data_IF_621003383667
#
_entry.id   IF_621003383667
#
_cell.length_a   1.000
_cell.length_b   1.000
_cell.length_c   1.000
_cell.angle_alpha   90.00
_cell.angle_beta   90.00
_cell.angle_gamma   90.00
#
_symmetry.space_group_name_H-M   'P 1'
#
loop_
_entity.id
_entity.type
_entity.pdbx_description
1 polymer ?
#
# COMPACT_ATOMS: atom_id res chain seq x y z
N UNK A 1 57.21 68.41 -39.37
CA UNK A 1 55.72 68.19 -39.15
C UNK A 1 55.43 66.88 -38.30
N UNK A 2 55.05 67.34 -36.77
CA UNK A 2 55.18 67.02 -35.76
C UNK A 2 53.87 65.26 -35.73
N UNK A 3 54.06 64.34 -35.80
CA UNK A 3 53.40 63.55 -36.09
C UNK A 3 52.62 62.94 -34.54
N UNK A 4 51.50 62.89 -34.38
CA UNK A 4 50.65 61.96 -32.79
C UNK A 4 50.81 60.90 -33.26
N UNK A 5 51.34 60.41 -31.50
CA UNK A 5 50.88 59.50 -31.37
C UNK A 5 49.22 58.56 -31.18
N UNK A 6 49.18 57.82 -31.44
CA UNK A 6 47.86 56.79 -30.79
C UNK A 6 47.61 56.18 -29.76
N UNK A 7 47.05 57.25 -28.62
CA UNK A 7 46.74 55.96 -27.21
C UNK A 7 45.93 54.86 -27.47
N UNK A 8 46.52 54.13 -26.71
CA UNK A 8 46.22 52.80 -26.04
C UNK A 8 44.75 52.16 -25.83
N UNK A 9 44.38 51.77 -26.22
CA UNK A 9 42.62 50.96 -25.81
C UNK A 9 42.67 49.87 -24.80
N UNK A 10 42.10 50.85 -23.64
CA UNK A 10 41.47 50.04 -22.47
C UNK A 10 40.72 48.94 -22.74
N UNK A 11 40.77 47.86 -23.01
CA UNK A 11 40.03 46.61 -22.40
C UNK A 11 39.58 46.54 -21.19
N UNK A 12 37.90 46.85 -20.97
CA UNK A 12 37.45 46.51 -19.38
C UNK A 12 37.19 45.28 -19.51
N UNK A 13 37.92 44.62 -18.85
CA UNK A 13 37.74 43.63 -18.41
C UNK A 13 36.23 43.48 -17.54
N UNK A 14 35.21 42.92 -18.24
CA UNK A 14 33.72 42.92 -17.05
C UNK A 14 33.91 41.48 -16.64
N UNK A 15 33.82 41.49 -15.48
CA UNK A 15 33.00 40.40 -14.33
C UNK A 15 31.98 39.90 -14.72
N UNK A 16 32.56 38.26 -14.90
CA UNK A 16 31.91 37.36 -15.72
C UNK A 16 31.66 36.12 -14.80
N UNK A 17 31.66 35.87 -13.49
CA UNK A 17 32.19 34.85 -12.61
C UNK A 17 31.24 34.95 -11.37
N UNK A 18 29.78 34.68 -11.05
CA UNK A 18 29.51 34.53 -10.04
C UNK A 18 27.83 33.99 -10.55
N UNK A 19 27.26 33.01 -10.44
CA UNK A 19 26.20 32.69 -10.57
C UNK A 19 25.75 30.87 -10.86
N UNK A 20 26.21 29.86 -9.91
CA UNK A 20 26.36 28.67 -10.08
C UNK A 20 26.26 28.05 -9.12
N UNK A 21 25.40 28.16 -8.28
CA UNK A 21 25.19 27.76 -7.09
C UNK A 21 23.53 27.77 -6.69
N UNK A 22 22.61 27.19 -7.13
CA UNK A 22 21.43 27.57 -7.01
C UNK A 22 20.98 25.98 -7.43
N UNK A 23 21.10 24.88 -6.87
CA UNK A 23 20.25 23.73 -7.55
C UNK A 23 19.28 23.45 -6.17
N UNK A 24 18.20 23.42 -6.91
CA UNK A 24 16.70 23.37 -6.37
C UNK A 24 17.03 21.72 -5.52
N UNK A 25 16.86 21.68 -4.13
CA UNK A 25 16.72 20.68 -3.57
C UNK A 25 15.31 19.93 -3.78
N UNK A 26 15.08 19.20 -4.63
CA UNK A 26 13.35 18.50 -5.05
C UNK A 26 13.29 17.87 -3.70
N UNK A 27 12.56 18.02 -3.15
CA UNK A 27 11.39 17.61 -1.72
C UNK A 27 10.50 16.74 -2.29
N UNK A 28 10.56 15.14 -2.04
CA UNK A 28 10.04 14.18 -2.22
C UNK A 28 8.34 14.47 -1.93
N UNK A 29 7.48 14.71 -2.16
CA UNK A 29 5.88 14.72 -1.72
C UNK A 29 6.17 13.41 -1.71
N UNK A 30 5.20 13.65 -0.37
CA UNK A 30 4.75 12.41 -0.20
C UNK A 30 3.43 11.94 -0.95
N UNK A 31 3.46 10.75 -1.79
CA UNK A 31 1.92 9.93 -2.18
C UNK A 31 0.85 9.96 -2.04
N UNK A 32 0.22 10.98 -2.61
CA UNK A 32 -1.42 10.84 -2.26
C UNK A 32 -1.93 9.56 -2.39
N UNK A 33 -1.39 8.33 -2.73
CA UNK A 33 -1.96 7.33 -3.17
C UNK A 33 -0.77 5.92 -2.29
N UNK A 34 -1.60 5.53 -1.84
CA UNK A 34 -1.58 4.03 -0.66
C UNK A 34 -1.46 2.86 -1.92
N UNK A 35 -0.58 2.31 -2.85
CA UNK A 35 -0.43 1.35 -3.07
C UNK A 35 -0.55 0.40 -2.03
N UNK A 36 -1.12 -0.65 -2.26
CA UNK A 36 -1.15 -2.09 -1.37
C UNK A 36 -1.66 -3.26 -2.58
N UNK A 37 -0.91 -4.20 -2.08
CA UNK A 37 -1.19 -5.64 -3.01
C UNK A 37 -2.39 -6.49 -1.57
N UNK A 38 -3.42 -6.88 -2.82
CA UNK A 38 -4.50 -7.89 -2.09
C UNK A 38 -3.53 -8.60 -1.08
N UNK A 39 -4.34 -9.16 0.18
CA UNK A 39 -3.52 -10.25 1.38
C UNK A 39 -2.53 -9.34 1.96
N UNK A 40 -2.14 -7.95 1.38
CA UNK A 40 -0.92 -7.18 2.27
C UNK A 40 -0.98 -6.08 2.87
N UNK A 41 -0.40 -5.86 3.91
CA UNK A 41 -0.97 -4.56 4.96
C UNK A 41 0.65 -3.71 4.37
N UNK A 42 0.12 -2.51 4.77
CA UNK A 42 1.12 -1.54 4.53
C UNK A 42 1.25 -0.21 5.48
N UNK A 43 1.84 0.05 6.18
CA UNK A 43 2.43 1.06 7.36
C UNK A 43 2.84 2.45 6.54
N UNK A 44 1.31 3.58 7.10
CA UNK A 44 1.79 4.38 6.63
C UNK A 44 1.37 5.63 8.02
N UNK A 45 2.54 6.42 8.23
CA UNK A 45 2.34 7.57 9.37
C UNK A 45 1.81 8.61 8.91
N UNK A 46 1.15 9.08 9.92
CA UNK A 46 -0.18 10.31 10.24
C UNK A 46 0.57 11.03 11.45
N UNK A 47 -0.05 12.37 11.02
CA UNK A 47 -0.12 12.88 11.94
C UNK A 47 -0.90 12.82 13.66
N UNK A 48 -0.31 13.21 14.83
CA UNK A 48 -0.34 12.65 16.24
C UNK A 48 -1.51 13.13 16.54
N UNK A 49 -2.45 14.14 15.94
CA UNK A 49 -3.70 14.63 16.46
C UNK A 49 -5.17 13.62 15.37
N UNK A 50 -4.98 12.26 15.12
CA UNK A 50 -5.69 11.87 14.26
C UNK A 50 -6.74 11.18 15.50
N UNK A 51 -7.48 11.37 15.56
CA UNK A 51 -8.66 10.42 16.42
C UNK A 51 -9.67 9.67 15.98
N UNK A 52 -10.03 9.98 14.78
CA UNK A 52 -11.40 8.85 14.08
C UNK A 52 -10.85 8.81 12.21
N UNK A 53 -10.74 7.59 11.96
CA UNK A 53 -11.24 6.78 10.52
C UNK A 53 -11.97 6.42 9.84
N UNK A 54 -11.95 6.73 8.94
CA UNK A 54 -13.48 6.80 7.80
C UNK A 54 -12.98 6.31 6.63
N UNK A 55 -13.53 4.61 6.24
CA UNK A 55 -12.65 4.52 5.26
C UNK A 55 -14.02 4.26 4.03
N UNK A 56 -14.14 4.68 2.66
CA UNK A 56 -14.55 4.62 1.96
C UNK A 56 -15.55 3.22 1.71
N UNK A 57 -14.73 2.02 1.68
CA UNK A 57 -15.11 0.68 1.01
C UNK A 57 -14.58 -0.03 1.67
N UNK A 58 -14.70 -0.52 3.02
CA UNK A 58 -14.04 -2.05 3.76
C UNK A 58 -14.21 -2.78 2.81
N UNK A 59 -14.56 -3.36 1.82
CA UNK A 59 -14.24 -4.63 1.41
C UNK A 59 -13.19 -4.43 0.45
N UNK A 60 -12.95 -3.43 0.23
CA UNK A 60 -11.39 -3.01 -0.62
C UNK A 60 -10.16 -3.12 -0.12
N UNK A 61 -10.36 -1.93 1.07
CA UNK A 61 -9.10 -2.02 1.76
C UNK A 61 -9.69 -1.31 2.93
N UNK A 62 -9.14 -2.29 4.09
CA UNK A 62 -9.20 -1.98 5.82
C UNK A 62 -8.00 -0.96 6.18
N UNK A 63 -8.41 -0.13 7.40
CA UNK A 63 -7.14 0.58 7.92
C UNK A 63 -7.66 0.76 9.35
N UNK A 64 -6.68 0.67 9.86
CA UNK A 64 -6.39 0.55 11.41
C UNK A 64 -5.41 1.09 12.25
N UNK A 65 -5.93 2.03 13.36
CA UNK A 65 -4.76 3.43 13.92
C UNK A 65 -4.47 2.75 14.85
N UNK A 66 -2.99 2.41 14.76
CA UNK A 66 -2.01 1.72 15.79
C UNK A 66 -1.47 2.76 16.57
N UNK A 67 -1.43 2.78 18.27
CA UNK A 67 -0.79 3.71 19.07
C UNK A 67 0.27 4.17 18.57
N UNK A 68 0.75 5.88 18.46
CA UNK A 68 1.93 6.47 18.19
C UNK A 68 1.74 6.56 16.75
N UNK A 69 0.58 7.28 16.23
CA UNK A 69 -0.09 7.75 14.84
C UNK A 69 0.62 7.21 13.24
N UNK A 70 0.53 5.79 13.85
CA UNK A 70 0.98 4.73 12.79
C UNK A 70 -0.35 4.09 12.08
N UNK A 71 -0.78 4.23 10.95
CA UNK A 71 -1.98 3.29 10.48
C UNK A 71 -1.83 2.30 9.67
N UNK A 72 -2.39 0.82 9.58
CA UNK A 72 -2.02 -0.59 9.06
C UNK A 72 -3.14 -0.32 7.93
N UNK A 73 -2.56 -0.21 6.54
CA UNK A 73 -3.60 0.00 5.29
C UNK A 73 -3.78 -1.93 5.07
N UNK A 74 -4.60 -2.55 5.00
CA UNK A 74 -4.98 -4.02 4.19
C UNK A 74 -5.81 -4.00 3.27
N UNK A 75 -4.84 -4.63 2.30
CA UNK A 75 -5.29 -5.23 0.80
C UNK A 75 -6.43 -5.91 0.94
N UNK A 76 -7.83 -5.91 0.73
CA UNK A 76 -8.38 -7.19 0.77
C UNK A 76 -8.91 -7.37 -0.02
N UNK A 77 -9.16 -6.46 -1.51
CA UNK A 77 -9.73 -6.91 -2.31
C UNK A 77 -9.14 -5.85 -3.32
N UNK A 78 -9.56 -6.40 -4.74
CA UNK A 78 -8.80 -5.50 -6.48
C UNK A 78 -10.03 -4.04 -6.21
N UNK A 79 -9.25 -2.87 -6.29
CA UNK A 79 -9.90 -2.08 -6.80
C UNK A 79 -9.33 -0.68 -5.90
N UNK A 80 -9.62 0.48 -6.25
CA UNK A 80 -9.30 1.96 -5.81
C UNK A 80 -10.71 2.35 -4.59
N UNK A 81 -10.21 2.36 -3.17
CA UNK A 81 -10.66 3.30 -2.26
C UNK A 81 -10.62 4.62 -1.69
N UNK A 82 -10.48 5.21 -0.50
CA UNK A 82 -9.79 6.05 0.31
C UNK A 82 -9.95 5.78 1.71
N UNK A 83 -9.40 6.71 2.17
CA UNK A 83 -9.59 6.58 3.56
C UNK A 83 -9.28 8.22 4.03
N UNK A 84 -10.53 8.96 5.61
CA UNK A 84 -10.12 9.86 5.92
C UNK A 84 -9.89 9.91 7.25
N UNK A 85 -8.74 10.74 7.26
CA UNK A 85 -8.54 10.87 8.89
C UNK A 85 -8.47 11.89 9.37
N UNK A 86 -9.56 11.99 10.57
CA UNK A 86 -10.20 13.13 11.44
C UNK A 86 -9.46 13.36 12.81
N UNK A 87 -9.46 14.57 13.27
CA UNK A 87 -9.34 14.69 14.43
C UNK A 87 -10.55 14.51 15.45
N UNK A 88 -10.39 15.09 17.26
CA UNK A 88 -11.93 15.31 17.96
C UNK A 88 -12.36 16.40 17.90
N UNK A 89 -11.84 17.37 16.76
CA UNK A 89 -12.98 18.39 16.15
C UNK A 89 -13.71 18.09 15.12
N UNK A 90 -13.07 17.35 14.60
CA UNK A 90 -13.96 16.63 13.23
C UNK A 90 -13.28 17.33 11.77
N UNK A 91 -11.96 18.21 11.75
CA UNK A 91 -11.17 18.72 11.33
C UNK A 91 -10.61 17.00 9.98
N UNK A 92 -10.70 17.01 9.15
CA UNK A 92 -9.87 16.20 8.36
C UNK A 92 -8.46 16.74 8.12
N UNK A 93 -7.72 15.79 8.16
CA UNK A 93 -6.13 16.13 8.46
C UNK A 93 -5.58 15.24 7.36
N UNK A 94 -6.23 14.36 6.83
CA UNK A 94 -5.91 13.68 5.84
C UNK A 94 -6.85 12.78 4.70
N UNK A 95 -6.56 13.31 3.86
CA UNK A 95 -7.85 12.03 2.64
C UNK A 95 -6.56 11.50 1.72
N UNK A 96 -6.61 10.34 1.85
CA UNK A 96 -5.86 9.59 0.94
C UNK A 96 -6.18 7.98 -0.49
N UNK A 97 -5.74 8.40 -1.32
CA UNK A 97 -6.88 7.27 -2.14
C UNK A 97 -5.56 5.93 -1.57
N UNK A 98 -6.75 4.92 -1.61
CA UNK A 98 -5.84 3.32 -1.74
C UNK A 98 -6.03 2.57 -3.25
N UNK A 99 -4.94 2.22 -3.45
CA UNK A 99 -4.90 1.29 -4.49
C UNK A 99 -4.68 0.38 -4.34
N UNK A 100 -5.20 -0.87 -4.81
CA UNK A 100 -5.27 -2.16 -4.02
C UNK A 100 -5.10 -3.08 -5.72
N UNK A 101 -3.67 -3.99 -5.75
CA UNK A 101 -3.14 -4.22 -6.39
C UNK A 101 -3.24 -6.06 -6.35
N UNK A 102 -3.02 -6.52 -7.53
CA UNK A 102 -3.02 -8.18 -7.29
C UNK A 102 -1.35 -8.24 -6.36
N UNK A 103 -1.65 -9.17 -6.08
CA UNK A 103 0.01 -9.80 -5.08
C UNK A 103 1.05 -10.03 -5.98
N UNK A 104 1.99 -9.13 -5.45
CA UNK A 104 3.51 -9.12 -6.01
C UNK A 104 4.39 -10.49 -6.37
N UNK A 105 3.74 -11.50 -5.45
CA UNK A 105 4.41 -13.00 -5.42
C UNK A 105 4.53 -13.14 -6.71
N UNK A 106 5.10 -14.23 -7.01
CA UNK A 106 5.47 -15.16 -8.37
C UNK A 106 4.04 -15.87 -8.70
N UNK A 107 2.60 -15.78 -8.92
CA UNK A 107 1.48 -16.52 -9.13
C UNK A 107 1.84 -16.88 -10.39
N UNK A 108 1.38 -17.98 -10.74
CA UNK A 108 1.11 -19.00 -11.94
C UNK A 108 -0.44 -18.96 -12.01
N UNK A 109 -1.25 -18.12 -12.98
CA UNK A 109 -2.48 -18.26 -13.06
C UNK A 109 -2.92 -19.42 -14.37
N UNK A 110 -3.44 -20.33 -14.84
CA UNK A 110 -3.65 -21.12 -15.23
C UNK A 110 -4.85 -20.77 -15.60
N UNK A 111 -5.81 -20.59 -17.14
CA UNK A 111 -6.80 -20.99 -17.70
C UNK A 111 -6.94 -22.03 -18.32
N UNK A 112 -8.41 -22.85 -17.85
CA UNK A 112 -9.14 -23.88 -18.56
C UNK A 112 -10.64 -23.41 -19.11
N UNK A 113 -10.41 -22.87 -20.50
CA UNK A 113 -11.96 -22.13 -20.92
C UNK A 113 -12.03 -21.04 -20.07
N UNK A 114 -13.26 -21.37 -19.72
CA UNK A 114 -13.75 -19.92 -18.67
C UNK A 114 -13.02 -20.33 -17.23
N UNK A 115 -12.74 -21.03 -16.95
CA UNK A 115 -12.42 -21.46 -15.61
C UNK A 115 -10.65 -20.83 -15.22
N UNK A 116 -10.48 -20.03 -14.19
CA UNK A 116 -9.39 -19.53 -13.78
C UNK A 116 -9.09 -20.16 -12.26
N UNK A 117 -7.65 -20.69 -12.53
CA UNK A 117 -6.58 -21.10 -11.21
C UNK A 117 -5.34 -20.25 -11.15
N UNK A 118 -5.25 -19.95 -9.97
CA UNK A 118 -4.33 -19.34 -9.03
C UNK A 118 -3.36 -20.46 -8.22
N UNK A 119 -2.07 -20.41 -8.46
CA UNK A 119 -0.76 -21.00 -8.15
C UNK A 119 0.16 -20.34 -7.44
N UNK A 120 0.39 -20.41 -5.83
CA UNK A 120 2.05 -19.94 -5.75
C UNK A 120 2.89 -21.20 -5.76
N UNK A 121 3.80 -20.82 -6.32
CA UNK A 121 5.53 -21.43 -6.88
C UNK A 121 6.45 -21.36 -6.53
N UNK A 122 6.88 -22.01 -5.15
CA UNK A 122 8.06 -21.52 -4.58
C UNK A 122 8.30 -22.87 -3.55
N UNK A 123 9.05 -23.73 -3.88
CA UNK A 123 9.70 -24.17 -5.23
C UNK A 123 8.47 -25.09 -5.37
N UNK A 124 7.44 -25.75 -5.05
CA UNK A 124 6.11 -26.40 -5.33
C UNK A 124 4.93 -25.54 -5.82
N UNK A 125 4.75 -25.94 -6.79
CA UNK A 125 3.30 -24.83 -7.11
C UNK A 125 2.46 -25.94 -6.05
N UNK A 126 1.93 -24.45 -5.11
CA UNK A 126 0.45 -24.79 -4.44
C UNK A 126 -0.70 -24.05 -4.57
N UNK A 127 -1.87 -24.76 -4.74
CA UNK A 127 -2.62 -24.11 -5.08
C UNK A 127 -3.38 -22.53 -4.08
N UNK A 128 -3.81 -21.82 -4.87
CA UNK A 128 -3.98 -20.31 -3.80
C UNK A 128 -5.32 -19.62 -4.17
N UNK A 129 -6.25 -19.43 -3.15
CA UNK A 129 -7.90 -19.10 -3.34
C UNK A 129 -7.38 -17.83 -3.84
N UNK A 130 -7.33 -17.12 -5.18
CA UNK A 130 -7.16 -15.26 -5.69
C UNK A 130 -8.63 -15.34 -6.32
N UNK A 131 -9.23 -14.12 -5.42
CA UNK A 131 -9.86 -12.95 -5.78
C UNK A 131 -10.36 -13.28 -7.61
N UNK A 132 -11.60 -13.74 -8.13
CA UNK A 132 -11.71 -13.95 -9.62
C UNK A 132 -11.12 -15.12 -10.00
N UNK A 133 -10.96 -16.09 -9.06
CA UNK A 133 -10.89 -17.63 -9.20
C UNK A 133 -11.99 -18.11 -9.59
N UNK A 134 -12.34 -19.54 -10.58
CA UNK A 134 -13.75 -20.05 -10.91
C UNK A 134 -14.53 -20.46 -9.46
N UNK A 135 -15.49 -20.13 -9.76
CA UNK A 135 -17.03 -21.04 -8.56
C UNK A 135 -17.01 -21.94 -8.03
N UNK A 136 -16.70 -22.94 -8.75
CA UNK A 136 -16.28 -24.27 -8.35
C UNK A 136 -15.74 -24.26 -7.22
N UNK A 137 -14.17 -23.78 -7.19
CA UNK A 137 -13.23 -23.41 -6.47
C UNK A 137 -13.23 -22.93 -5.31
N UNK A 138 -13.89 -21.72 -5.14
CA UNK A 138 -14.34 -21.30 -4.10
C UNK A 138 -14.91 -22.26 -3.07
N UNK A 139 -15.93 -22.94 -3.74
CA UNK A 139 -17.42 -23.45 -2.75
C UNK A 139 -16.49 -24.44 -2.22
N UNK A 140 -14.97 -24.91 -2.63
CA UNK A 140 -14.55 -26.45 -2.10
C UNK A 140 -13.84 -26.18 -1.01
N UNK A 141 -13.35 -24.68 -1.09
CA UNK A 141 -12.45 -24.72 0.23
C UNK A 141 -13.12 -23.49 0.93
N UNK A 142 -13.81 -23.37 0.75
CA UNK A 142 -14.31 -22.60 2.11
C UNK A 142 -15.35 -23.58 3.02
N UNK A 143 -15.83 -24.71 2.08
CA UNK A 143 -16.05 -26.00 2.86
C UNK A 143 -15.22 -27.02 3.83
N UNK A 144 -13.94 -26.68 3.05
CA UNK A 144 -13.10 -26.92 4.07
C UNK A 144 -12.60 -26.39 5.13
N UNK A 145 -12.14 -25.27 4.69
CA UNK A 145 -11.88 -24.09 5.96
C UNK A 145 -13.30 -24.21 6.85
N UNK A 146 -14.26 -24.61 6.32
CA UNK A 146 -15.66 -23.82 7.59
C UNK A 146 -15.60 -25.97 8.54
N UNK A 147 -15.29 -26.97 7.71
CA UNK A 147 -15.26 -28.40 8.30
C UNK A 147 -13.91 -28.09 9.47
N UNK A 148 -13.08 -27.66 9.04
CA UNK A 148 -11.38 -27.57 9.98
C UNK A 148 -11.86 -26.63 10.73
N UNK A 149 -12.63 -25.50 10.58
CA UNK A 149 -13.22 -24.45 11.79
C UNK A 149 -13.92 -25.39 12.77
N UNK A 150 -14.97 -25.78 12.18
CA UNK A 150 -16.13 -27.19 12.94
C UNK A 150 -15.55 -27.98 13.74
N UNK A 151 -14.10 -28.85 13.28
CA UNK A 151 -13.63 -29.72 14.15
C UNK A 151 -12.45 -28.66 15.12
N UNK A 152 -11.60 -27.71 15.10
CA UNK A 152 -11.30 -26.73 15.78
C UNK A 152 -12.38 -26.44 17.00
N UNK A 153 -13.73 -26.03 17.02
CA UNK A 153 -14.56 -25.39 17.86
C UNK A 153 -14.92 -26.64 18.34
N UNK A 154 -14.93 -27.60 17.92
CA UNK A 154 -14.99 -28.98 18.91
C UNK A 154 -14.62 -29.16 19.60
N UNK A 155 -13.30 -29.35 19.54
CA UNK A 155 -11.90 -29.94 19.91
C UNK A 155 -11.93 -28.77 21.09
N UNK A 156 -11.93 -27.76 20.96
CA UNK A 156 -12.22 -26.71 21.97
C UNK A 156 -13.04 -26.92 22.94
N UNK A 157 -14.27 -27.39 22.54
CA UNK A 157 -15.33 -27.77 23.67
C UNK A 157 -14.86 -29.20 24.14
N UNK A 158 -14.25 -30.20 23.91
CA UNK A 158 -14.17 -31.33 24.60
C UNK A 158 -13.10 -31.54 25.50
N UNK A 159 -12.28 -30.06 26.25
CA UNK A 159 -11.47 -30.52 27.08
C UNK A 159 -11.94 -29.96 28.53
N UNK A 160 -13.61 -29.67 28.80
CA UNK A 160 -13.82 -29.41 29.74
C UNK A 160 -14.42 -30.08 30.45
N UNK A 161 -14.88 -31.89 30.14
CA UNK A 161 -15.49 -32.70 30.42
C UNK A 161 -15.10 -33.98 30.96
N UNK A 162 -13.47 -34.14 31.47
CA UNK A 162 -13.13 -34.76 31.86
C UNK A 162 -12.18 -34.73 33.23
N UNK A 163 -13.21 -34.01 34.35
CA UNK A 163 -12.63 -34.37 35.51
C UNK A 163 -14.28 -34.51 36.76
N UNK A 164 -13.87 -35.46 37.50
CA UNK A 164 -15.40 -35.58 38.41
C UNK A 164 -16.58 -36.05 38.67
N UNK A 165 -16.15 -37.45 38.22
CA UNK A 165 -16.95 -37.94 39.76
C UNK A 165 -16.54 -39.59 39.72
#
# INVERSE_FOLDING_TARGET
MSLVPPRPLRLALGSLALGLLFWPLAVPAEPNVVAVNVDQAKLVKLPARVATIVVGNPMIADVTLQPGGVVVVTGKGYGATNFIAMDRGGEILVDRLIQVEGPSEQLVTVYRGVERETYSCMPMCQRRMTLGDGDHYFGSVVQQAGALNGQASAAASGTTASKSN
#
